data_IF_416215624787
#
_entry.id   IF_416215624787
#
_cell.length_a   1.000
_cell.length_b   1.000
_cell.length_c   1.000
_cell.angle_alpha   90.00
_cell.angle_beta   90.00
_cell.angle_gamma   90.00
#
_symmetry.space_group_name_H-M   'P 1'
#
loop_
_entity.id
_entity.type
_entity.pdbx_description
1 polymer ?
#
# COMPACT_ATOMS: atom_id res chain seq x y z
N UNK A 1 -6.07 22.74 -1.83
CA UNK A 1 -4.21 23.09 -1.70
C UNK A 1 -4.14 21.53 -0.80
N UNK A 2 -3.44 21.04 -1.50
CA UNK A 2 -2.17 20.01 -1.60
C UNK A 2 -0.90 20.21 -0.16
N UNK A 3 -1.68 20.28 0.92
CA UNK A 3 -0.36 20.06 1.92
C UNK A 3 0.94 19.59 1.20
N UNK A 4 1.87 20.21 1.46
CA UNK A 4 3.51 19.51 1.12
C UNK A 4 3.65 19.10 2.06
N UNK A 5 3.31 17.58 2.09
CA UNK A 5 3.63 16.71 3.51
C UNK A 5 4.86 16.94 4.19
N UNK A 6 5.71 17.80 4.58
CA UNK A 6 7.02 17.85 5.31
C UNK A 6 7.26 16.84 5.76
N UNK A 7 8.46 16.13 4.88
CA UNK A 7 9.71 14.93 5.85
C UNK A 7 9.32 15.47 7.08
N UNK A 8 9.13 14.39 8.10
CA UNK A 8 9.73 14.57 9.33
C UNK A 8 10.76 14.64 9.48
N UNK A 9 11.27 15.54 10.48
CA UNK A 9 12.47 15.53 11.40
C UNK A 9 13.07 14.68 12.28
N UNK A 10 13.85 13.94 12.41
CA UNK A 10 14.59 13.27 12.94
C UNK A 10 14.48 13.29 14.79
N UNK A 11 13.46 13.06 15.50
CA UNK A 11 13.51 13.49 17.22
C UNK A 11 15.39 13.25 18.03
N UNK A 12 15.15 14.15 18.46
CA UNK A 12 16.59 14.24 19.37
C UNK A 12 15.86 12.89 19.96
N UNK A 13 17.37 12.59 20.33
CA UNK A 13 18.01 11.28 21.09
C UNK A 13 17.31 9.89 20.26
N UNK A 14 16.82 9.96 19.06
CA UNK A 14 16.16 9.08 18.33
C UNK A 14 16.97 8.70 17.30
N UNK A 15 17.37 7.08 17.22
CA UNK A 15 18.01 6.83 15.90
C UNK A 15 17.10 6.11 14.93
N UNK A 16 17.21 6.21 13.87
CA UNK A 16 16.72 5.35 12.61
C UNK A 16 16.22 4.16 12.59
N UNK A 17 14.86 3.79 12.40
CA UNK A 17 14.74 1.93 12.18
C UNK A 17 15.24 1.14 11.50
N UNK A 18 15.69 0.15 11.73
CA UNK A 18 16.32 -0.70 10.46
C UNK A 18 15.77 -1.84 10.99
N UNK A 19 16.31 -3.27 9.82
CA UNK A 19 15.52 -4.51 10.00
C UNK A 19 16.49 -5.32 11.42
N UNK A 20 17.33 -4.43 11.98
CA UNK A 20 18.50 -5.05 12.57
C UNK A 20 18.39 -4.29 14.16
N UNK A 21 17.58 -3.19 14.31
CA UNK A 21 17.40 -2.69 15.66
C UNK A 21 15.87 -2.28 15.72
N UNK A 22 14.62 -3.39 15.64
CA UNK A 22 13.73 -3.21 16.08
C UNK A 22 12.93 -3.93 17.16
N UNK A 23 12.85 -3.46 18.04
CA UNK A 23 12.17 -4.77 19.49
C UNK A 23 11.50 -5.91 18.39
N UNK A 24 11.40 -6.77 19.18
CA UNK A 24 11.02 -8.17 18.87
C UNK A 24 9.44 -8.11 19.72
N UNK A 25 8.79 -8.53 19.11
CA UNK A 25 7.08 -8.60 19.48
C UNK A 25 6.61 -9.39 18.48
N UNK A 26 6.44 -10.63 19.42
CA UNK A 26 5.62 -12.10 19.68
C UNK A 26 4.27 -11.78 19.24
N UNK A 27 3.77 -13.20 18.77
CA UNK A 27 2.31 -13.48 17.84
C UNK A 27 1.41 -13.20 19.32
N UNK A 28 1.17 -13.52 20.23
CA UNK A 28 0.67 -13.30 21.57
C UNK A 28 0.53 -12.73 22.11
N UNK A 29 1.26 -11.69 22.24
CA UNK A 29 2.14 -10.01 22.59
C UNK A 29 1.29 -8.69 21.92
N UNK A 30 1.31 -9.20 20.25
CA UNK A 30 0.79 -8.61 19.93
C UNK A 30 -0.94 -8.71 20.00
N UNK A 31 -1.43 -9.81 19.55
CA UNK A 31 -2.95 -10.47 19.92
C UNK A 31 -3.54 -9.77 21.19
N UNK A 32 -2.78 -9.92 22.10
CA UNK A 32 -3.05 -9.75 23.35
C UNK A 32 -3.60 -8.08 23.79
N UNK A 33 -2.31 -7.46 23.32
CA UNK A 33 -2.73 -5.78 22.45
C UNK A 33 -3.78 -5.33 21.80
N UNK A 34 -4.18 -6.11 20.70
CA UNK A 34 -4.92 -5.75 19.76
C UNK A 34 -6.15 -5.89 20.28
N UNK A 35 -6.45 -7.10 20.87
CA UNK A 35 -7.75 -7.64 21.95
C UNK A 35 -8.23 -6.61 22.70
N UNK A 36 -7.46 -5.75 23.61
CA UNK A 36 -7.54 -4.99 24.48
C UNK A 36 -7.90 -3.61 23.35
N UNK A 37 -7.84 -3.39 22.19
CA UNK A 37 -8.08 -2.45 21.89
C UNK A 37 -9.50 -2.67 20.95
N UNK A 38 -10.20 -1.27 21.15
CA UNK A 38 -11.63 -1.24 20.82
C UNK A 38 -11.61 -1.54 19.14
N UNK A 39 -11.43 -2.12 18.51
CA UNK A 39 -11.32 -2.18 17.08
C UNK A 39 -12.52 -2.90 16.18
N UNK A 40 -13.23 -3.69 16.98
CA UNK A 40 -14.54 -4.35 16.74
C UNK A 40 -15.71 -2.94 16.01
N UNK A 41 -15.18 -1.26 16.88
CA UNK A 41 -15.83 -0.63 15.83
C UNK A 41 -15.72 -0.09 14.64
N UNK A 42 -14.30 -0.19 14.20
CA UNK A 42 -14.09 0.05 12.87
C UNK A 42 -14.57 -0.70 11.90
N UNK A 43 -15.10 0.48 10.92
CA UNK A 43 -16.12 -0.05 9.80
C UNK A 43 -14.72 -1.20 8.94
N UNK A 44 -15.17 -2.56 8.81
CA UNK A 44 -14.79 -3.58 8.22
C UNK A 44 -14.65 -2.84 6.93
N UNK A 45 -15.08 -2.15 6.45
CA UNK A 45 -15.38 -1.46 4.86
C UNK A 45 -14.24 -0.63 4.71
N UNK A 46 -13.36 -0.02 5.69
CA UNK A 46 -12.52 0.76 5.93
C UNK A 46 -11.29 0.71 6.43
N UNK A 47 -11.23 -1.27 6.37
CA UNK A 47 -9.91 -1.67 6.58
C UNK A 47 -9.15 -1.85 5.61
N UNK A 48 -7.54 -1.65 5.94
CA UNK A 48 -6.76 -1.51 4.58
C UNK A 48 -6.68 -2.62 4.14
N UNK A 49 -6.91 -2.04 2.70
CA UNK A 49 -6.55 -3.33 1.45
C UNK A 49 -5.60 -4.61 2.28
N UNK A 50 -5.70 -5.56 1.91
CA UNK A 50 -4.67 -6.97 2.35
C UNK A 50 -3.24 -6.86 1.75
N UNK A 51 -2.91 -5.73 0.76
CA UNK A 51 -1.68 -5.42 0.17
C UNK A 51 -1.49 -4.21 0.25
N UNK A 52 -1.82 -3.37 1.46
CA UNK A 52 -1.32 -2.15 1.96
C UNK A 52 0.12 -2.02 2.84
N UNK A 53 -0.08 -3.20 3.49
CA UNK A 53 0.43 -3.19 5.11
C UNK A 53 2.24 -2.75 4.82
N UNK A 54 2.97 -3.18 4.44
CA UNK A 54 4.66 -2.96 4.30
C UNK A 54 4.86 -1.46 4.04
N UNK A 55 4.16 -0.91 2.60
CA UNK A 55 4.35 -0.03 2.07
C UNK A 55 3.67 1.48 2.37
N UNK A 56 2.01 0.82 3.24
CA UNK A 56 2.02 1.83 4.55
C UNK A 56 2.71 2.94 5.21
N UNK A 57 3.95 1.89 6.17
CA UNK A 57 5.07 2.04 6.79
C UNK A 57 6.04 2.91 6.54
N UNK A 58 6.53 4.09 7.18
CA UNK A 58 7.61 4.84 6.92
C UNK A 58 8.23 5.95 7.88
N UNK A 59 9.41 6.47 7.99
CA UNK A 59 10.16 7.38 8.83
C UNK A 59 9.93 6.83 10.44
N UNK A 60 9.98 5.27 10.56
CA UNK A 60 10.27 4.26 11.89
C UNK A 60 11.97 4.73 12.51
N UNK A 61 11.45 5.79 13.26
CA UNK A 61 12.65 6.25 14.50
C UNK A 61 12.26 5.23 15.79
N UNK A 62 13.51 5.06 16.73
CA UNK A 62 13.09 4.25 18.14
C UNK A 62 14.11 4.66 18.56
N UNK A 63 13.95 5.02 20.06
CA UNK A 63 14.32 5.31 21.50
C UNK A 63 14.68 4.68 22.58
N UNK A 64 15.59 3.76 22.88
CA UNK A 64 15.79 2.94 24.50
C UNK A 64 16.16 3.22 24.90
N UNK A 65 15.43 3.80 26.46
CA UNK A 65 15.48 3.83 27.28
C UNK A 65 14.98 2.90 28.83
N UNK A 66 16.00 2.14 29.56
CA UNK A 66 15.30 1.68 31.10
C UNK A 66 14.74 0.57 30.54
N UNK A 67 15.01 -0.09 29.36
CA UNK A 67 14.01 -1.35 28.81
C UNK A 67 13.02 -1.21 28.54
N UNK A 68 12.87 0.33 28.10
CA UNK A 68 11.90 0.55 27.16
C UNK A 68 12.14 0.93 25.52
N UNK A 69 11.65 0.44 24.60
CA UNK A 69 11.53 0.74 23.37
C UNK A 69 10.55 1.50 22.79
N UNK A 70 10.48 3.17 22.83
CA UNK A 70 9.86 4.08 22.13
C UNK A 70 10.09 3.68 20.83
N UNK A 71 9.07 3.69 19.55
CA UNK A 71 8.94 3.89 18.42
C UNK A 71 7.87 4.72 17.88
N UNK A 72 8.04 5.09 17.34
CA UNK A 72 7.40 6.58 16.11
C UNK A 72 7.97 6.05 14.73
N UNK A 73 6.21 5.86 14.32
CA UNK A 73 6.63 6.38 12.45
C UNK A 73 5.39 7.00 11.79
N UNK A 74 5.24 6.46 10.60
CA UNK A 74 4.26 7.41 9.88
C UNK A 74 3.28 6.14 9.52
N UNK A 75 2.17 6.40 8.70
CA UNK A 75 1.75 5.05 8.97
C UNK A 75 0.43 5.69 7.83
N UNK A 76 0.06 5.13 6.82
CA UNK A 76 -0.51 5.63 5.26
C UNK A 76 -1.07 4.16 5.02
N UNK A 77 -2.58 4.42 5.73
CA UNK A 77 -3.78 3.64 5.29
C UNK A 77 -4.12 3.69 3.65
N UNK A 78 -4.34 4.71 3.62
CA UNK A 78 -4.49 5.54 1.68
C UNK A 78 -3.58 6.77 1.74
N UNK A 79 -3.55 7.17 0.13
CA UNK A 79 -2.59 8.49 0.20
C UNK A 79 -3.39 9.62 0.84
N UNK A 80 -4.80 9.67 1.58
CA UNK A 80 -5.33 10.80 2.10
C UNK A 80 -5.52 10.46 3.01
N UNK A 81 -5.55 8.81 3.83
CA UNK A 81 -5.50 8.85 5.47
C UNK A 81 -3.94 8.41 6.29
N UNK A 82 -3.70 9.36 6.21
CA UNK A 82 -2.40 9.11 7.19
C UNK A 82 -2.45 9.17 8.70
N UNK A 83 -1.72 8.88 9.47
CA UNK A 83 -1.09 8.99 10.98
C UNK A 83 0.08 8.68 11.34
N UNK A 84 0.94 9.87 12.14
CA UNK A 84 1.75 9.43 13.07
C UNK A 84 1.67 8.73 14.47
N UNK A 85 2.30 7.87 14.33
CA UNK A 85 1.73 6.96 15.68
C UNK A 85 3.28 6.81 16.61
N UNK A 86 2.77 6.85 17.91
CA UNK A 86 3.71 6.00 18.79
C UNK A 86 3.58 4.82 19.42
N UNK A 87 4.50 4.20 19.37
CA UNK A 87 4.24 2.83 19.90
C UNK A 87 5.64 2.75 21.33
N UNK A 88 5.19 2.25 22.72
CA UNK A 88 5.57 1.73 23.32
C UNK A 88 6.05 0.59 23.46
N UNK A 89 7.44 -0.33 24.10
CA UNK A 89 7.26 -1.65 24.22
C UNK A 89 8.51 -1.96 24.96
N UNK A 90 8.22 -2.68 26.45
CA UNK A 90 8.75 -3.25 27.25
C UNK A 90 9.43 -4.32 26.43
N UNK A 91 10.90 -4.35 26.25
CA UNK A 91 11.59 -5.37 25.88
C UNK A 91 12.18 -5.93 27.23
N UNK A 92 12.26 -5.49 28.11
CA UNK A 92 12.15 -6.45 29.33
C UNK A 92 10.88 -7.52 29.40
N UNK A 93 9.79 -7.28 29.44
CA UNK A 93 8.77 -8.11 30.40
C UNK A 93 8.01 -8.37 28.51
N UNK A 94 8.62 -8.17 27.26
CA UNK A 94 8.14 -8.35 26.28
C UNK A 94 6.78 -8.28 25.85
N UNK A 95 6.59 -6.79 26.53
CA UNK A 95 4.67 -6.48 26.35
C UNK A 95 4.64 -4.93 25.80
N UNK A 96 3.60 -4.98 24.81
CA UNK A 96 3.43 -3.50 24.78
C UNK A 96 2.52 -2.94 25.55
N UNK A 97 3.22 -1.56 25.93
CA UNK A 97 2.54 -0.56 26.80
C UNK A 97 1.82 0.32 26.22
N UNK A 98 1.83 0.76 25.42
CA UNK A 98 0.90 1.79 24.49
C UNK A 98 1.33 2.09 23.42
N UNK A 99 0.03 2.21 22.58
CA UNK A 99 -0.01 2.74 21.56
C UNK A 99 -0.62 4.20 20.91
N UNK A 100 -0.57 4.87 20.29
CA UNK A 100 -1.03 6.13 20.35
C UNK A 100 -1.20 6.77 18.46
N UNK A 101 -2.14 7.21 17.96
CA UNK A 101 -1.96 8.09 16.58
C UNK A 101 -2.37 9.16 17.37
N UNK A 102 -1.63 10.14 16.39
CA UNK A 102 -1.68 11.40 17.12
C UNK A 102 -2.50 12.40 16.07
N UNK A 103 -2.80 11.75 14.86
CA UNK A 103 -3.85 12.49 14.07
C UNK A 103 -4.98 11.95 13.55
N UNK A 104 -5.34 11.33 14.50
CA UNK A 104 -6.86 10.67 14.87
C UNK A 104 -7.30 10.71 16.26
N UNK A 105 -8.76 11.51 16.11
CA UNK A 105 -9.23 11.38 16.86
C UNK A 105 -10.20 10.47 18.25
N UNK A 106 -9.99 9.78 17.88
CA UNK A 106 -9.78 7.88 18.54
C UNK A 106 -9.04 7.29 18.95
N UNK A 107 -8.67 7.39 20.63
CA UNK A 107 -7.67 7.45 20.80
C UNK A 107 -7.63 5.69 21.07
N UNK A 108 -6.79 4.60 21.18
CA UNK A 108 -6.83 3.23 20.88
C UNK A 108 -7.63 2.80 19.80
N UNK A 109 -8.59 3.35 19.15
CA UNK A 109 -10.12 2.88 18.10
C UNK A 109 -9.23 3.16 16.48
N UNK A 110 -8.50 3.69 16.32
CA UNK A 110 -7.72 3.52 14.99
C UNK A 110 -7.04 2.35 14.52
N UNK A 111 -7.29 1.92 12.77
CA UNK A 111 -6.45 1.52 11.99
C UNK A 111 -4.71 1.32 11.92
N UNK A 112 -4.64 3.08 12.30
CA UNK A 112 -2.59 3.48 12.23
C UNK A 112 -2.45 2.55 13.11
N UNK A 113 -2.25 2.60 14.18
CA UNK A 113 -2.00 2.06 15.37
C UNK A 113 -2.27 -0.02 15.13
N UNK A 114 -3.42 -0.41 15.09
CA UNK A 114 -2.76 -1.96 15.04
C UNK A 114 -2.52 -2.36 14.01
N UNK A 115 -2.15 -1.32 12.41
CA UNK A 115 -1.08 -1.78 11.49
C UNK A 115 0.13 -1.51 11.71
N UNK A 116 0.32 -0.74 12.80
CA UNK A 116 1.68 -0.57 12.78
C UNK A 116 2.41 -1.75 13.67
N UNK A 117 1.31 -1.66 14.82
CA UNK A 117 1.86 -2.88 15.66
C UNK A 117 1.85 -4.29 15.07
N UNK A 118 1.26 -4.88 13.90
CA UNK A 118 1.35 -6.24 13.21
C UNK A 118 2.50 -6.12 12.36
N UNK A 119 2.68 -4.75 11.73
CA UNK A 119 4.09 -4.26 10.88
C UNK A 119 5.31 -5.20 11.69
N UNK A 120 5.49 -4.46 12.75
CA UNK A 120 6.25 -4.43 13.95
C UNK A 120 6.42 -6.15 14.24
N UNK A 121 5.89 -6.73 14.65
CA UNK A 121 5.56 -8.25 14.89
C UNK A 121 6.46 -8.55 13.87
N UNK A 122 5.18 -8.72 12.52
CA UNK A 122 5.98 -9.63 11.36
C UNK A 122 7.46 -8.96 11.07
N UNK A 123 8.41 -8.23 11.16
CA UNK A 123 9.62 -7.80 10.70
C UNK A 123 10.52 -8.07 11.97
N UNK A 124 9.94 -8.34 12.88
CA UNK A 124 10.92 -8.81 14.51
C UNK A 124 11.09 -9.94 13.91
N UNK A 125 10.40 -11.07 13.35
CA UNK A 125 10.37 -12.71 13.00
C UNK A 125 10.73 -12.51 12.03
N UNK A 126 11.19 -11.53 11.12
CA UNK A 126 12.14 -11.89 9.54
C UNK A 126 13.44 -12.23 10.12
N UNK A 127 14.19 -13.58 9.57
CA UNK A 127 15.27 -14.14 9.41
C UNK A 127 16.37 -13.08 9.39
N UNK A 128 17.17 -13.18 10.24
CA UNK A 128 18.70 -11.81 9.68
C UNK A 128 19.08 -11.90 8.44
N UNK A 129 18.70 -11.46 7.18
CA UNK A 129 18.77 -11.14 6.08
C UNK A 129 20.50 -10.60 5.38
N UNK A 130 21.05 -10.63 4.91
CA UNK A 130 22.65 -10.27 4.70
C UNK A 130 22.33 -8.81 4.28
N UNK A 131 21.15 -8.22 4.01
CA UNK A 131 21.13 -7.02 3.72
C UNK A 131 20.18 -5.82 4.67
N UNK A 132 20.61 -4.91 5.14
CA UNK A 132 19.92 -3.98 6.21
C UNK A 132 18.73 -3.47 5.47
N UNK A 133 17.20 -3.81 5.89
CA UNK A 133 16.75 -2.54 5.22
C UNK A 133 16.32 -1.56 5.92
N UNK A 134 16.48 -0.56 5.09
CA UNK A 134 16.08 1.38 6.25
C UNK A 134 14.57 1.40 6.20
N UNK A 135 13.57 1.82 7.51
CA UNK A 135 12.59 1.87 7.20
C UNK A 135 12.28 3.53 7.73
N UNK A 136 13.41 4.50 7.40
CA UNK A 136 13.93 5.76 7.78
C UNK A 136 13.74 6.49 6.13
N UNK A 137 11.96 6.35 5.70
CA UNK A 137 11.91 6.22 4.51
C UNK A 137 10.67 6.36 4.15
N UNK A 138 10.03 7.48 3.23
CA UNK A 138 8.80 7.81 2.95
C UNK A 138 8.08 6.56 2.63
N UNK A 139 6.72 5.97 3.10
CA UNK A 139 5.78 5.14 2.46
C UNK A 139 5.97 4.83 1.49
N UNK A 140 5.70 3.68 1.04
CA UNK A 140 5.66 3.44 -0.98
C UNK A 140 4.26 4.38 -1.27
N UNK A 141 3.27 4.00 -0.77
CA UNK A 141 1.55 4.24 -1.14
C UNK A 141 1.90 6.48 -0.82
N UNK A 142 2.63 6.28 -0.22
CA UNK A 142 2.62 8.33 0.01
C UNK A 142 3.35 8.33 -1.62
N UNK A 143 4.80 7.67 -1.66
CA UNK A 143 5.25 7.46 -3.28
C UNK A 143 4.52 7.61 -4.60
N UNK A 144 3.72 6.95 -4.48
CA UNK A 144 2.51 6.49 -5.64
C UNK A 144 1.77 7.62 -5.61
N UNK A 145 1.03 8.52 -4.89
CA UNK A 145 0.94 10.05 -4.80
C UNK A 145 1.54 11.09 -6.20
N UNK A 146 2.47 11.00 -5.47
CA UNK A 146 3.50 11.96 -6.30
C UNK A 146 3.78 11.19 -7.68
N UNK A 147 4.04 10.14 -7.97
CA UNK A 147 4.24 9.51 -8.81
C UNK A 147 3.17 9.88 -9.77
N UNK A 148 2.00 9.32 -10.03
CA UNK A 148 1.04 9.32 -10.42
C UNK A 148 0.39 10.81 -10.74
N UNK A 149 1.27 11.77 -11.78
CA UNK A 149 1.09 12.40 -12.69
C UNK A 149 -0.51 11.78 -12.85
N UNK A 150 -1.44 12.59 -12.87
CA UNK A 150 -3.00 11.83 -13.99
C UNK A 150 -2.31 11.75 -15.46
N UNK A 151 -2.10 10.89 -16.37
CA UNK A 151 -1.99 11.01 -17.49
C UNK A 151 -3.08 10.62 -17.95
N UNK A 152 -3.54 12.00 -18.42
CA UNK A 152 -4.63 12.02 -19.21
C UNK A 152 -4.63 11.34 -20.77
N UNK A 153 -5.24 11.24 -21.30
CA UNK A 153 -5.61 9.93 -22.53
C UNK A 153 -5.42 10.97 -23.48
N UNK A 154 -4.63 12.29 -23.33
CA UNK A 154 -3.96 13.23 -24.23
C UNK A 154 -2.51 13.38 -23.93
N UNK A 155 -1.86 12.50 -22.95
CA UNK A 155 -0.70 12.66 -22.74
C UNK A 155 0.09 10.96 -23.34
N UNK A 156 -0.84 10.39 -22.74
CA UNK A 156 -0.79 8.62 -23.20
C UNK A 156 -0.05 9.04 -24.95
N UNK A 157 -1.18 9.34 -25.80
CA UNK A 157 -1.56 9.75 -27.02
C UNK A 157 -0.16 10.42 -28.25
N UNK A 158 0.97 11.25 -26.72
CA UNK A 158 1.87 12.04 -27.17
C UNK A 158 3.11 11.19 -27.41
N UNK A 159 2.79 10.08 -27.26
CA UNK A 159 4.33 9.32 -27.91
C UNK A 159 3.59 8.70 -28.89
N UNK A 160 4.55 9.15 -29.90
CA UNK A 160 4.40 9.09 -31.43
C UNK A 160 5.47 7.57 -31.26
N UNK A 161 5.24 6.50 -31.07
CA UNK A 161 5.19 5.38 -31.05
C UNK A 161 4.88 5.35 -33.09
N UNK A 162 6.22 5.33 -33.57
CA UNK A 162 5.82 4.67 -34.84
C UNK A 162 4.99 3.16 -34.66
N UNK A 163 3.72 3.33 -34.43
CA UNK A 163 3.32 1.94 -34.56
C UNK A 163 4.11 1.59 -36.20
N UNK A 164 4.55 0.38 -35.67
CA UNK A 164 4.48 -0.39 -37.41
C UNK A 164 3.46 -0.03 -38.74
N UNK A 165 3.25 0.39 -39.48
CA UNK A 165 2.64 0.65 -40.60
C UNK A 165 1.99 -0.36 -40.80
N UNK A 166 0.72 -1.10 -39.79
CA UNK A 166 0.07 -2.05 -39.93
C UNK A 166 -0.88 -2.07 -41.11
N UNK A 167 -0.29 -2.90 -41.96
CA UNK A 167 -1.28 -2.49 -43.57
C UNK A 167 -2.81 -2.94 -42.60
N UNK A 168 -3.46 -2.66 -42.77
CA UNK A 168 -4.77 -2.74 -42.73
C UNK A 168 -5.13 -3.74 -43.76
N UNK A 169 -5.06 -5.09 -43.41
CA UNK A 169 -5.59 -6.16 -44.38
C UNK A 169 -7.04 -6.32 -44.31
N UNK A 170 -8.08 -6.03 -44.14
CA UNK A 170 -9.51 -6.76 -44.72
C UNK A 170 -9.68 -7.46 -44.58
N UNK A 171 -8.74 -8.86 -45.19
CA UNK A 171 -8.80 -9.83 -45.53
C UNK A 171 -8.18 -10.83 -43.70
N UNK A 172 -7.99 -10.19 -43.43
CA UNK A 172 -7.12 -10.87 -41.82
C UNK A 172 -8.97 -10.96 -41.12
N UNK A 173 -9.74 -9.74 -40.85
CA UNK A 173 -10.88 -9.51 -40.47
C UNK A 173 -11.74 -10.77 -41.15
N UNK A 174 -12.21 -10.38 -42.19
CA UNK A 174 -13.18 -11.32 -42.97
C UNK A 174 -12.83 -13.01 -43.03
N UNK A 175 -11.57 -12.72 -42.97
CA UNK A 175 -10.67 -14.57 -42.69
C UNK A 175 -11.33 -15.07 -41.60
N UNK A 176 -11.05 -14.45 -40.42
CA UNK A 176 -11.45 -14.31 -38.93
C UNK A 176 -12.96 -15.01 -38.81
N UNK A 177 -13.81 -13.45 -39.43
CA UNK A 177 -15.31 -14.04 -39.41
C UNK A 177 -15.61 -15.22 -39.86
N UNK A 178 -15.20 -15.58 -41.12
CA UNK A 178 -15.18 -17.27 -41.88
C UNK A 178 -15.14 -18.13 -41.05
N UNK A 179 -13.93 -17.97 -40.06
CA UNK A 179 -13.52 -19.16 -39.45
C UNK A 179 -14.64 -19.48 -38.04
N UNK A 180 -15.39 -18.02 -37.39
CA UNK A 180 -15.88 -18.35 -36.41
C UNK A 180 -17.08 -18.46 -36.77
N UNK A 181 -17.68 -18.57 -38.08
CA UNK A 181 -19.02 -18.95 -38.26
C UNK A 181 -18.80 -20.30 -38.83
N UNK A 182 -17.60 -20.63 -39.54
CA UNK A 182 -17.35 -22.35 -39.27
C UNK A 182 -17.75 -22.95 -38.31
N UNK A 183 -16.51 -22.35 -37.49
CA UNK A 183 -16.70 -23.24 -36.00
C UNK A 183 -18.25 -22.98 -35.53
N UNK A 184 -18.64 -22.56 -35.37
CA UNK A 184 -19.97 -21.84 -34.96
C UNK A 184 -19.62 -21.49 -33.56
N UNK A 185 -18.75 -20.62 -33.51
CA UNK A 185 -18.28 -19.66 -32.40
C UNK A 185 -19.43 -18.69 -32.14
N UNK A 186 -20.03 -18.11 -30.69
CA UNK A 186 -20.44 -17.50 -31.10
C UNK A 186 -20.16 -16.67 -29.08
N UNK A 187 -19.37 -15.81 -29.16
CA UNK A 187 -18.70 -14.38 -28.25
C UNK A 187 -18.72 -13.07 -28.84
N UNK A 188 -18.92 -12.34 -27.58
CA UNK A 188 -19.87 -11.15 -27.59
C UNK A 188 -18.71 -10.52 -28.50
N UNK A 189 -17.16 -10.23 -29.01
CA UNK A 189 -16.40 -10.25 -29.92
C UNK A 189 -16.94 -9.97 -31.17
N UNK A 190 -17.39 -11.52 -31.53
CA UNK A 190 -17.73 -12.03 -32.94
C UNK A 190 -18.93 -11.36 -32.87
N UNK A 191 -20.22 -10.97 -32.58
CA UNK A 191 -21.35 -10.51 -32.53
C UNK A 191 -20.91 -8.89 -32.68
N UNK A 192 -20.38 -8.17 -32.02
CA UNK A 192 -19.56 -6.68 -32.03
C UNK A 192 -19.43 -6.36 -33.29
N UNK A 193 -18.22 -7.43 -34.23
CA UNK A 193 -17.93 -7.33 -35.18
C UNK A 193 -18.45 -7.77 -36.89
N UNK A 194 -19.33 -8.44 -36.13
CA UNK A 194 -20.70 -8.76 -37.31
C UNK A 194 -21.80 -7.57 -37.21
N UNK A 195 -22.08 -7.13 -36.36
CA UNK A 195 -23.06 -5.82 -36.59
C UNK A 195 -22.45 -4.51 -36.70
N UNK A 196 -20.96 -4.35 -37.58
CA UNK A 196 -20.80 -3.30 -37.83
C UNK A 196 -20.15 -3.72 -39.62
N UNK A 197 -20.34 -4.77 -39.88
CA UNK A 197 -20.66 -5.15 -41.53
C UNK A 197 -22.14 -4.83 -41.90
N UNK A 198 -23.30 -4.35 -41.57
CA UNK A 198 -24.05 -3.68 -41.97
C UNK A 198 -24.37 -2.64 -41.99
N UNK A 199 -23.77 -1.84 -41.02
CA UNK A 199 -23.33 0.04 -41.23
C UNK A 199 -22.82 0.18 -42.40
N UNK A 200 -21.81 -0.57 -42.79
CA UNK A 200 -21.01 0.40 -43.82
C UNK A 200 -21.37 -0.34 -44.93
N UNK A 201 -22.55 -0.60 -45.51
CA UNK A 201 -23.23 -0.89 -46.70
C UNK A 201 -24.87 0.03 -46.98
N UNK A 202 -24.72 0.71 -46.55
CA UNK A 202 -25.76 2.00 -46.59
C UNK A 202 -25.38 3.04 -46.92
#
# INVERSE_FOLDING_TARGET
MVALKLKPKMEKDFEPGDSANLPRVDCFTAVRYLASMKLVKLDRNKSPKPCTGDDSIGYVQLHRNEGLCTLKARVNLSPEAYGNVTLIINEVDEEVMHIECHDCDEQNECWHGAVFLLWLHRRSEEPDFPYRESYWREPKIAQVESRLKIITTKQLSKTKRRLPELQSNPAVLTHFLSEAKKRNLDGTLIRYLSTKEDDDKS
#
